data_IF_973168832375
#
_entry.id   IF_973168832375
#
_cell.length_a   1.000
_cell.length_b   1.000
_cell.length_c   1.000
_cell.angle_alpha   90.00
_cell.angle_beta   90.00
_cell.angle_gamma   90.00
#
_symmetry.space_group_name_H-M   'P 1'
#
loop_
_entity.id
_entity.type
_entity.pdbx_description
1 polymer ?
#
# COMPACT_ATOMS: atom_id res chain seq x y z
N UNK A 1 -9.46 7.85 -18.63
CA UNK A 1 -9.86 6.26 -17.94
C UNK A 1 -9.29 6.41 -16.27
N UNK A 2 -9.97 6.64 -15.49
CA UNK A 2 -9.42 6.31 -13.99
C UNK A 2 -8.85 5.37 -13.77
N UNK A 3 -8.70 4.05 -14.39
CA UNK A 3 -8.18 2.97 -14.48
C UNK A 3 -7.28 2.20 -15.35
N UNK A 4 -6.57 2.85 -15.59
CA UNK A 4 -5.27 2.52 -16.50
C UNK A 4 -4.10 2.31 -15.62
N UNK A 5 -4.41 0.55 -14.79
CA UNK A 5 -3.40 0.42 -14.14
C UNK A 5 -2.18 -0.29 -14.74
N UNK A 6 -1.95 -0.23 -15.95
CA UNK A 6 -1.00 -0.94 -16.56
C UNK A 6 -1.17 -2.13 -17.03
N UNK A 7 -2.23 -3.02 -17.06
CA UNK A 7 -2.36 -4.08 -17.41
C UNK A 7 -3.70 -3.93 -18.85
N UNK A 8 -3.20 -4.88 -19.83
CA UNK A 8 -4.63 -5.08 -20.26
C UNK A 8 -5.61 -6.18 -20.47
N UNK A 9 -6.55 -5.33 -19.85
CA UNK A 9 -7.78 -5.82 -19.17
C UNK A 9 -9.21 -5.03 -20.35
N UNK A 10 -10.27 -6.28 -20.84
CA UNK A 10 -11.21 -5.40 -21.29
C UNK A 10 -12.56 -4.73 -20.33
N UNK A 11 -12.47 -3.45 -20.54
CA UNK A 11 -13.29 -2.69 -20.05
C UNK A 11 -14.52 -2.64 -20.27
N UNK A 12 -14.58 -3.57 -21.48
CA UNK A 12 -15.72 -3.96 -22.16
C UNK A 12 -16.76 -4.80 -21.60
N UNK A 13 -16.55 -5.60 -20.24
CA UNK A 13 -17.44 -6.46 -19.89
C UNK A 13 -18.87 -6.11 -19.68
N UNK A 14 -19.80 -6.16 -20.17
CA UNK A 14 -21.31 -6.01 -20.04
C UNK A 14 -21.41 -5.75 -19.08
N UNK A 15 -22.29 -4.15 -18.37
CA UNK A 15 -22.89 -4.07 -17.34
C UNK A 15 -22.84 -4.68 -15.73
N UNK A 16 -22.03 -5.39 -15.38
CA UNK A 16 -21.50 -6.22 -14.46
C UNK A 16 -20.59 -6.06 -14.10
N UNK A 17 -20.35 -4.92 -12.72
CA UNK A 17 -19.07 -4.60 -12.00
C UNK A 17 -18.83 -5.96 -11.31
N UNK A 18 -19.18 -7.07 -10.83
CA UNK A 18 -18.17 -8.19 -10.65
C UNK A 18 -17.98 -8.73 -11.33
N UNK A 19 -18.01 -9.38 -12.47
CA UNK A 19 -17.46 -9.58 -13.68
C UNK A 19 -16.35 -9.49 -14.06
N UNK A 20 -16.78 -7.85 -14.49
CA UNK A 20 -15.58 -6.60 -14.75
C UNK A 20 -14.00 -7.25 -13.33
N UNK A 21 -14.86 -6.51 -12.40
CA UNK A 21 -13.39 -6.84 -11.30
C UNK A 21 -13.01 -8.29 -11.38
N UNK A 22 -13.47 -9.48 -11.33
CA UNK A 22 -13.34 -10.70 -11.87
C UNK A 22 -12.06 -10.89 -12.51
N UNK A 23 -12.67 -10.55 -14.02
CA UNK A 23 -11.45 -10.58 -15.01
C UNK A 23 -10.19 -9.44 -14.87
N UNK A 24 -10.45 -8.22 -14.22
CA UNK A 24 -9.22 -7.37 -13.85
C UNK A 24 -8.30 -8.13 -12.92
N UNK A 25 -8.74 -8.95 -11.50
CA UNK A 25 -8.59 -9.40 -10.38
C UNK A 25 -7.12 -10.20 -11.35
N UNK A 26 -8.53 -11.25 -11.70
CA UNK A 26 -7.80 -12.98 -12.39
C UNK A 26 -6.23 -12.29 -13.10
N UNK A 27 -6.37 -11.31 -14.52
CA UNK A 27 -5.18 -10.44 -14.95
C UNK A 27 -3.81 -10.13 -14.39
N UNK A 28 -4.51 -9.46 -13.34
CA UNK A 28 -3.03 -8.85 -12.38
C UNK A 28 -2.47 -9.88 -11.37
N UNK A 29 -3.17 -10.53 -11.28
CA UNK A 29 -2.78 -11.64 -9.59
C UNK A 29 -2.33 -13.14 -10.52
N UNK A 30 -2.97 -13.64 -11.49
CA UNK A 30 -3.52 -15.10 -12.12
C UNK A 30 -3.76 -16.15 -11.18
N UNK A 31 -4.57 -15.61 -10.51
CA UNK A 31 -5.71 -16.64 -9.15
C UNK A 31 -6.31 -17.24 -10.17
N UNK A 32 -6.90 -18.85 -9.63
CA UNK A 32 -7.54 -19.08 -10.19
C UNK A 32 -9.25 -18.56 -9.82
N UNK A 33 -10.19 -19.11 -10.76
CA UNK A 33 -10.89 -18.92 -10.76
C UNK A 33 -11.91 -18.83 -9.35
N UNK A 34 -11.94 -20.05 -8.81
CA UNK A 34 -12.72 -19.79 -7.39
C UNK A 34 -11.69 -19.01 -6.46
N UNK A 35 -11.08 -18.53 -5.80
CA UNK A 35 -10.01 -17.69 -5.91
C UNK A 35 -10.40 -16.33 -5.42
N UNK A 36 -10.85 -16.18 -7.19
CA UNK A 36 -11.25 -14.68 -7.84
C UNK A 36 -12.62 -14.27 -6.97
N UNK A 37 -13.36 -15.66 -7.03
CA UNK A 37 -14.99 -15.25 -6.69
C UNK A 37 -14.85 -15.59 -4.95
N UNK A 38 -13.79 -16.10 -4.51
CA UNK A 38 -13.97 -15.88 -2.61
C UNK A 38 -13.29 -14.49 -2.45
N UNK A 39 -12.10 -13.71 -3.00
CA UNK A 39 -11.90 -12.38 -2.88
C UNK A 39 -12.64 -11.23 -2.95
N UNK A 40 -13.37 -11.64 -4.35
CA UNK A 40 -14.87 -10.31 -4.85
C UNK A 40 -16.09 -10.36 -3.69
N UNK A 41 -16.35 -11.69 -2.92
CA UNK A 41 -16.91 -11.69 -2.16
C UNK A 41 -16.65 -11.14 -0.85
N UNK A 42 -15.83 -11.06 -0.26
CA UNK A 42 -15.04 -10.47 0.37
C UNK A 42 -14.95 -9.15 0.42
N UNK A 43 -14.05 -8.88 -0.60
CA UNK A 43 -14.38 -6.89 -0.92
C UNK A 43 -15.62 -6.03 -1.02
N UNK A 44 -16.57 -7.24 -1.64
CA UNK A 44 -17.84 -6.47 -1.36
C UNK A 44 -18.36 -6.49 -0.26
N UNK A 45 -17.80 -7.23 1.18
CA UNK A 45 -18.69 -7.07 2.10
C UNK A 45 -17.49 -6.08 3.19
N UNK A 46 -15.87 -6.27 2.82
CA UNK A 46 -15.32 -5.52 3.44
C UNK A 46 -14.39 -4.30 3.22
N UNK A 47 -15.55 -3.10 2.98
CA UNK A 47 -15.01 -2.10 2.07
C UNK A 47 -13.93 -1.67 2.72
N UNK A 48 -13.03 -1.00 1.96
CA UNK A 48 -11.59 -0.38 2.56
C UNK A 48 -10.57 -1.00 2.76
N UNK A 49 -10.69 -2.70 3.42
CA UNK A 49 -9.86 -3.12 4.39
C UNK A 49 -8.54 -3.48 2.69
N UNK A 50 -8.77 -3.98 1.67
CA UNK A 50 -8.39 -4.25 0.49
C UNK A 50 -7.01 -3.38 0.32
N UNK A 51 -7.60 -1.64 0.41
CA UNK A 51 -7.13 -0.90 -0.33
C UNK A 51 -5.83 -0.20 0.81
N UNK A 52 -5.85 -1.08 1.91
CA UNK A 52 -4.59 -1.08 3.28
C UNK A 52 -3.62 -1.31 3.30
N UNK A 53 -3.35 -2.48 2.68
CA UNK A 53 -2.10 -2.79 2.63
C UNK A 53 -1.23 -2.21 1.21
N UNK A 54 -1.74 -1.60 -0.21
CA UNK A 54 -0.75 -0.73 -0.77
C UNK A 54 -0.60 0.58 -0.43
N UNK A 55 -2.28 0.76 0.38
CA UNK A 55 -2.08 2.29 0.98
C UNK A 55 -0.80 2.51 1.74
N UNK A 56 -1.08 1.64 2.94
CA UNK A 56 0.27 1.29 3.78
C UNK A 56 1.30 1.20 3.64
N UNK A 57 1.73 -0.01 2.35
CA UNK A 57 3.04 0.54 2.03
C UNK A 57 3.43 1.62 1.30
N UNK A 58 2.57 2.31 0.39
CA UNK A 58 3.02 3.31 -0.11
C UNK A 58 3.35 4.96 1.03
N UNK A 59 2.38 4.54 2.02
CA UNK A 59 2.52 6.02 2.99
C UNK A 59 4.17 5.25 3.64
N UNK A 60 4.23 3.98 4.16
CA UNK A 60 5.79 4.26 4.94
C UNK A 60 7.07 4.51 4.37
N UNK A 61 6.58 3.93 2.24
CA UNK A 61 8.02 4.37 1.37
C UNK A 61 7.80 5.97 1.56
N UNK A 62 6.89 6.57 1.27
CA UNK A 62 6.66 7.91 1.39
C UNK A 62 7.99 8.59 2.87
N UNK A 63 7.45 7.95 3.91
CA UNK A 63 7.96 8.26 5.33
C UNK A 63 9.53 8.03 5.36
N UNK A 64 10.02 6.80 4.72
CA UNK A 64 11.60 6.52 4.89
C UNK A 64 11.57 7.34 3.86
N UNK A 65 11.80 8.12 2.65
CA UNK A 65 12.09 8.80 0.97
C UNK A 65 12.36 9.89 2.31
N UNK A 66 11.32 10.51 2.97
CA UNK A 66 11.41 11.98 3.77
C UNK A 66 12.88 11.86 4.73
N UNK A 67 12.75 10.66 5.40
CA UNK A 67 13.95 10.35 6.18
C UNK A 67 15.47 10.49 5.51
N UNK A 68 15.62 9.65 4.78
CA UNK A 68 16.95 9.35 3.83
C UNK A 68 16.98 11.25 3.28
N UNK A 69 15.85 11.64 2.67
CA UNK A 69 16.35 13.67 2.51
C UNK A 69 16.89 14.10 3.70
N UNK A 70 16.05 14.25 4.69
CA UNK A 70 16.32 15.00 5.61
C UNK A 70 17.62 14.39 6.30
N UNK A 71 18.22 13.42 6.34
CA UNK A 71 19.60 13.01 6.55
C UNK A 71 20.71 12.91 5.85
N UNK A 72 20.31 13.81 4.48
CA UNK A 72 21.18 13.60 3.83
C UNK A 72 22.81 13.75 4.02
N UNK A 73 24.26 13.12 3.61
CA UNK A 73 25.02 13.35 4.06
C UNK A 73 25.55 13.18 5.29
N UNK A 74 24.84 13.10 6.42
CA UNK A 74 24.56 12.57 7.72
C UNK A 74 24.46 11.11 8.49
N UNK A 75 23.65 10.28 7.90
CA UNK A 75 22.84 9.11 8.05
C UNK A 75 22.79 8.12 6.68
N UNK A 76 23.34 6.77 6.48
CA UNK A 76 22.95 6.83 5.12
C UNK A 76 23.17 4.99 5.20
N UNK A 77 22.36 4.30 4.28
CA UNK A 77 22.62 2.89 4.43
C UNK A 77 21.88 2.30 5.97
N UNK A 78 22.40 0.87 6.26
CA UNK A 78 22.12 0.16 7.26
C UNK A 78 22.20 1.40 8.55
N UNK A 79 22.61 1.98 8.86
CA UNK A 79 22.38 2.56 10.32
C UNK A 79 21.20 3.51 9.90
N UNK A 80 20.73 4.26 8.62
CA UNK A 80 19.45 5.17 8.59
C UNK A 80 18.41 3.87 8.61
N UNK A 81 18.54 3.02 8.07
CA UNK A 81 17.50 1.91 8.08
C UNK A 81 17.33 1.08 9.56
N UNK A 82 18.43 1.20 10.27
CA UNK A 82 18.23 1.16 12.02
C UNK A 82 17.82 1.99 12.43
N UNK A 83 17.97 2.86 12.89
CA UNK A 83 17.38 4.55 13.50
C UNK A 83 15.45 4.31 12.91
N UNK A 84 15.50 4.50 11.31
CA UNK A 84 14.10 4.34 10.82
C UNK A 84 13.56 3.24 11.48
N UNK A 85 13.23 1.79 11.67
CA UNK A 85 13.11 1.03 11.87
C UNK A 85 12.79 1.14 13.65
N UNK A 86 13.55 1.44 14.43
CA UNK A 86 13.57 1.24 15.69
C UNK A 86 12.42 2.65 16.06
N UNK A 87 12.63 3.98 15.74
CA UNK A 87 11.15 4.68 16.01
C UNK A 87 9.86 4.09 15.24
N UNK A 88 9.89 3.80 14.04
CA UNK A 88 8.86 2.81 13.71
C UNK A 88 8.19 1.77 14.49
N UNK A 89 9.17 0.75 14.70
CA UNK A 89 8.48 -0.36 15.60
C UNK A 89 8.29 0.46 17.08
N UNK A 90 8.85 1.20 17.49
CA UNK A 90 8.33 1.62 19.38
C UNK A 90 7.75 2.37 19.05
N UNK A 91 6.88 2.55 18.21
CA UNK A 91 5.32 3.32 18.00
C UNK A 91 4.00 2.82 17.85
N UNK A 92 4.17 1.02 17.66
CA UNK A 92 2.98 0.03 17.77
C UNK A 92 2.28 0.74 16.44
N UNK A 93 1.35 0.23 16.28
CA UNK A 93 0.19 -0.35 15.66
C UNK A 93 -0.62 1.08 15.11
N UNK A 94 0.35 2.23 15.09
CA UNK A 94 -0.29 3.70 15.01
C UNK A 94 -0.57 3.95 13.61
N UNK A 95 -1.82 4.73 13.39
CA UNK A 95 -1.69 5.08 11.94
C UNK A 95 -0.92 6.02 11.49
N UNK A 96 -0.10 5.86 10.13
CA UNK A 96 0.94 5.95 9.40
C UNK A 96 0.75 7.96 9.56
N UNK A 97 -0.39 8.40 9.12
CA UNK A 97 -0.56 9.77 9.69
C UNK A 97 -0.03 10.54 10.93
N UNK A 98 0.03 9.93 12.02
CA UNK A 98 0.47 10.26 13.21
C UNK A 98 1.69 9.92 13.38
N UNK A 99 2.15 8.41 13.13
CA UNK A 99 3.29 8.11 12.98
C UNK A 99 4.51 9.24 12.47
N UNK A 100 3.61 9.86 11.20
CA UNK A 100 4.68 10.84 10.87
C UNK A 100 5.01 12.26 12.04
N UNK A 101 4.34 12.64 12.25
CA UNK A 101 4.21 13.25 13.87
C UNK A 101 5.53 13.04 14.89
N UNK A 102 5.58 11.63 15.05
CA UNK A 102 6.63 10.96 16.11
C UNK A 102 7.74 11.16 15.38
N UNK A 103 8.10 10.64 13.97
CA UNK A 103 9.11 10.69 13.50
C UNK A 103 9.33 12.32 13.37
N UNK A 104 8.94 13.67 13.10
CA UNK A 104 9.28 15.01 13.59
C UNK A 104 9.58 15.45 14.97
N UNK A 105 8.98 14.94 15.80
CA UNK A 105 9.51 14.64 17.28
C UNK A 105 10.75 14.33 17.62
N UNK A 106 11.00 13.06 17.07
CA UNK A 106 12.39 12.37 17.55
C UNK A 106 13.83 13.00 16.27
N UNK A 107 13.09 14.17 15.57
CA UNK A 107 13.98 14.97 14.63
C UNK A 107 14.45 14.03 13.44
N UNK A 108 13.61 13.26 12.70
CA UNK A 108 14.15 12.12 11.71
C UNK A 108 13.51 12.46 10.63
N UNK A 109 12.44 13.43 10.56
CA UNK A 109 11.58 14.24 9.63
C UNK A 109 11.56 15.80 10.09
#
# INVERSE_FOLDING_TARGET
>A
TYLNVGVDFDTGVDDDPFAAAGSLLQAVTGFASGRVEAELNWYSQERGYPLSYLTGNRLVWELKRDVERAHEGTLSGLDLDRKFHEVYLHAGNMPVSFLRRVFAERGMI
#
